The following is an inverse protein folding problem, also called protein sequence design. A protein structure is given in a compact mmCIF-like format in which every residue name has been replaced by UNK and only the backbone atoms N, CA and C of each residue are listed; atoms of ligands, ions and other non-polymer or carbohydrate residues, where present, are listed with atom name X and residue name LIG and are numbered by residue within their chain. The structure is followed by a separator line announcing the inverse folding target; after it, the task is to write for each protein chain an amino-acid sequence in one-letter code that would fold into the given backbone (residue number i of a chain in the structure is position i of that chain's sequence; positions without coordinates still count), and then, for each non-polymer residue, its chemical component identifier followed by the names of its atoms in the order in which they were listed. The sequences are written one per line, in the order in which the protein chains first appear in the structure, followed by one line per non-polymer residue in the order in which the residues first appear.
data_IF_932290203083
#
_entry.id   IF_932290203083
#
_cell.length_a   1.000
_cell.length_b   1.000
_cell.length_c   1.000
_cell.angle_alpha   90.00
_cell.angle_beta   90.00
_cell.angle_gamma   90.00
#
_symmetry.space_group_name_H-M   'P 1'
#
loop_
_entity.id
_entity.type
_entity.pdbx_description
1 polymer ?
#
# COMPACT_ATOMS: atom_id res chain seq x y z
N UNK A 1 -55.86 -23.31 -26.60
CA UNK A 1 -55.35 -22.55 -26.49
C UNK A 1 -54.25 -23.38 -26.75
N UNK A 2 -53.28 -22.83 -28.15
CA UNK A 2 -52.28 -23.59 -28.37
C UNK A 2 -50.77 -22.46 -28.16
N UNK A 3 -50.17 -23.62 -27.80
CA UNK A 3 -48.50 -22.83 -27.64
C UNK A 3 -48.13 -22.05 -28.86
N UNK A 4 -47.34 -20.96 -28.67
CA UNK A 4 -46.51 -20.52 -29.78
C UNK A 4 -45.35 -21.16 -30.65
N UNK A 5 -45.11 -21.54 -31.79
CA UNK A 5 -43.93 -21.74 -32.96
C UNK A 5 -43.45 -20.88 -33.19
N UNK A 6 -42.01 -20.69 -33.10
CA UNK A 6 -41.21 -21.00 -33.99
C UNK A 6 -40.93 -19.86 -34.96
N UNK A 7 -39.61 -19.55 -35.42
CA UNK A 7 -38.66 -20.13 -35.57
C UNK A 7 -37.17 -19.35 -36.20
N UNK A 8 -36.39 -20.14 -36.75
CA UNK A 8 -34.59 -19.37 -37.03
C UNK A 8 -34.78 -19.08 -37.95
N UNK A 9 -34.39 -17.94 -38.79
CA UNK A 9 -33.83 -18.07 -40.10
C UNK A 9 -32.43 -17.37 -40.40
N UNK A 10 -32.07 -18.10 -40.36
CA UNK A 10 -30.24 -18.29 -41.34
C UNK A 10 -30.39 -17.52 -42.83
N UNK A 11 -29.80 -16.33 -42.74
CA UNK A 11 -28.96 -16.01 -44.54
C UNK A 11 -28.37 -15.24 -44.01
N UNK A 12 -26.84 -15.69 -44.68
CA UNK A 12 -25.40 -14.75 -45.35
C UNK A 12 -25.57 -14.24 -46.46
N UNK A 13 -24.17 -13.77 -46.92
CA UNK A 13 -24.00 -11.88 -47.09
C UNK A 13 -23.85 -11.58 -48.53
N UNK A 14 -23.35 -10.38 -48.52
CA UNK A 14 -23.42 -9.55 -49.85
C UNK A 14 -24.49 -9.64 -50.43
N UNK A 15 -25.08 -8.78 -50.95
CA UNK A 15 -25.63 -7.77 -52.34
C UNK A 15 -25.49 -6.59 -51.71
N UNK A 16 -25.50 -5.37 -52.55
CA UNK A 16 -25.19 -4.41 -52.71
C UNK A 16 -25.85 -3.35 -53.60
N UNK A 17 -26.41 -2.13 -52.81
CA UNK A 17 -26.92 -1.27 -53.87
C UNK A 17 -27.82 0.38 -53.19
N UNK A 18 -26.89 1.29 -53.09
CA UNK A 18 -27.50 2.67 -53.38
C UNK A 18 -28.73 3.13 -53.05
N UNK A 19 -29.36 3.29 -51.57
CA UNK A 19 -30.01 4.46 -51.43
C UNK A 19 -29.75 5.58 -50.23
N UNK A 20 -29.62 6.83 -50.80
CA UNK A 20 -28.40 7.84 -49.64
C UNK A 20 -29.91 8.48 -49.52
N UNK A 21 -29.99 8.58 -48.07
CA UNK A 21 -30.92 9.85 -47.01
C UNK A 21 -30.50 11.20 -47.35
N UNK A 22 -30.90 12.36 -47.24
CA UNK A 22 -31.17 13.63 -47.13
C UNK A 22 -30.14 14.07 -46.29
N UNK A 23 -29.78 15.39 -46.61
CA UNK A 23 -28.68 16.00 -45.56
C UNK A 23 -29.79 16.76 -44.48
N UNK A 24 -29.33 16.67 -43.73
CA UNK A 24 -29.65 17.98 -42.11
C UNK A 24 -28.82 18.95 -42.23
N UNK A 25 -29.41 19.93 -41.75
CA UNK A 25 -28.60 21.36 -41.82
C UNK A 25 -27.69 21.65 -40.76
N UNK A 26 -27.09 20.89 -40.06
CA UNK A 26 -25.50 21.12 -39.56
C UNK A 26 -24.47 20.67 -40.26
N UNK A 27 -24.01 21.38 -40.94
CA UNK A 27 -22.43 20.70 -41.78
C UNK A 27 -21.59 22.03 -40.97
N UNK A 28 -20.29 21.56 -39.90
CA UNK A 28 -19.09 22.10 -39.41
C UNK A 28 -18.47 21.44 -40.46
N UNK A 29 -17.54 22.13 -41.06
CA UNK A 29 -16.42 21.82 -42.38
C UNK A 29 -15.58 20.94 -41.83
N UNK A 30 -15.27 19.72 -42.54
CA UNK A 30 -14.08 18.78 -42.71
C UNK A 30 -12.84 19.56 -42.76
N UNK A 31 -11.89 19.48 -42.60
CA UNK A 31 -10.32 19.74 -42.50
C UNK A 31 -10.07 18.25 -42.21
N UNK A 32 -9.70 17.14 -43.19
CA UNK A 32 -8.88 15.88 -42.99
C UNK A 32 -7.61 16.19 -42.59
N UNK A 33 -6.53 15.66 -41.96
CA UNK A 33 -5.26 15.94 -41.31
C UNK A 33 -5.16 14.69 -41.07
N UNK A 34 -4.38 14.16 -42.16
CA UNK A 34 -3.29 12.76 -42.71
C UNK A 34 -2.53 12.13 -41.25
N UNK A 35 -2.68 11.42 -40.66
CA UNK A 35 -1.66 10.88 -39.40
C UNK A 35 -0.60 10.80 -40.19
N UNK A 36 0.43 11.67 -40.57
CA UNK A 36 1.79 10.98 -40.92
C UNK A 36 2.61 11.19 -39.70
N UNK A 37 3.53 10.52 -38.99
CA UNK A 37 4.24 10.07 -37.90
C UNK A 37 5.41 11.59 -38.49
N UNK A 38 5.26 11.88 -36.96
CA UNK A 38 7.20 12.61 -36.87
C UNK A 38 6.86 13.83 -35.72
N UNK A 39 7.38 13.68 -34.97
CA UNK A 39 8.23 14.99 -34.02
C UNK A 39 7.47 15.69 -33.49
N UNK A 40 7.38 15.81 -32.10
CA UNK A 40 7.62 16.85 -31.49
C UNK A 40 7.79 18.31 -31.08
N UNK A 41 7.27 18.74 -30.06
CA UNK A 41 6.77 20.18 -29.71
C UNK A 41 5.97 21.28 -29.51
N UNK A 42 5.41 21.43 -28.89
CA UNK A 42 4.79 23.08 -27.62
C UNK A 42 3.53 23.73 -28.67
N UNK A 43 2.81 23.74 -27.59
CA UNK A 43 2.09 24.76 -27.43
C UNK A 43 1.78 24.94 -25.84
N UNK A 44 1.79 25.61 -24.67
CA UNK A 44 2.07 27.06 -24.55
C UNK A 44 1.26 27.67 -23.91
N UNK A 45 2.01 27.91 -22.24
CA UNK A 45 1.42 28.64 -21.04
C UNK A 45 1.97 29.71 -20.63
N UNK A 46 2.59 31.12 -20.85
CA UNK A 46 3.52 32.18 -20.91
C UNK A 46 2.94 32.58 -19.35
N UNK A 47 3.88 32.18 -18.70
CA UNK A 47 4.07 33.15 -17.63
C UNK A 47 5.75 33.60 -17.28
N UNK A 48 5.88 35.07 -17.45
CA UNK A 48 6.62 35.48 -17.59
C UNK A 48 7.42 35.46 -16.13
N UNK A 49 8.49 35.10 -15.71
CA UNK A 49 8.56 35.46 -14.18
C UNK A 49 10.73 35.29 -14.47
N UNK A 50 10.95 36.30 -14.40
CA UNK A 50 12.61 36.48 -13.71
C UNK A 50 13.65 35.28 -13.27
N UNK A 51 14.46 35.14 -14.50
CA UNK A 51 15.22 33.90 -14.14
C UNK A 51 16.46 34.26 -13.54
N UNK A 52 16.84 34.74 -12.32
CA UNK A 52 17.79 35.27 -11.64
C UNK A 52 17.88 34.63 -10.30
N UNK A 53 16.57 34.53 -9.74
CA UNK A 53 16.66 33.96 -7.80
C UNK A 53 16.77 32.58 -8.03
N UNK A 54 16.17 31.70 -8.93
CA UNK A 54 15.77 30.44 -9.07
C UNK A 54 17.22 29.32 -9.15
N UNK A 55 18.31 30.15 -9.10
CA UNK A 55 19.87 28.75 -9.81
C UNK A 55 20.02 28.07 -8.49
N UNK A 56 19.90 29.10 -7.26
CA UNK A 56 20.82 28.38 -5.92
C UNK A 56 20.21 27.17 -5.62
N UNK A 57 18.30 27.47 -5.30
CA UNK A 57 17.88 26.09 -4.44
C UNK A 57 17.93 24.72 -5.53
N UNK A 58 17.42 24.78 -7.22
CA UNK A 58 17.22 24.20 -8.07
C UNK A 58 18.79 23.38 -8.45
N UNK A 59 19.76 24.17 -8.10
CA UNK A 59 20.68 23.37 -8.74
C UNK A 59 21.34 22.55 -7.13
N UNK A 60 21.39 23.19 -5.98
CA UNK A 60 21.38 22.11 -4.66
C UNK A 60 19.78 21.00 -4.84
N UNK A 61 18.66 21.19 -5.37
CA UNK A 61 18.05 20.10 -5.81
C UNK A 61 18.60 19.17 -7.10
N UNK A 62 19.30 19.58 -7.51
CA UNK A 62 19.91 19.28 -8.66
C UNK A 62 20.83 18.18 -8.31
N UNK A 63 22.21 18.55 -7.47
CA UNK A 63 22.76 17.58 -6.71
C UNK A 63 23.18 16.94 -6.07
N UNK A 64 21.51 16.96 -5.55
CA UNK A 64 21.52 15.66 -4.20
C UNK A 64 20.77 14.39 -5.25
N UNK A 65 20.35 14.79 -6.54
CA UNK A 65 19.89 13.64 -7.32
C UNK A 65 20.91 12.61 -8.21
N UNK A 66 21.76 13.12 -8.29
CA UNK A 66 23.06 12.94 -9.02
C UNK A 66 23.49 11.56 -8.46
N UNK A 67 23.56 10.62 -7.30
CA UNK A 67 23.57 9.41 -6.39
C UNK A 67 22.42 8.58 -6.27
N UNK A 68 21.39 8.70 -6.95
CA UNK A 68 19.64 8.12 -6.74
C UNK A 68 19.84 7.39 -8.30
N UNK A 69 20.90 6.74 -8.58
CA UNK A 69 20.72 5.66 -10.16
C UNK A 69 21.57 4.17 -9.61
N UNK A 70 20.74 3.58 -9.70
CA UNK A 70 21.51 2.12 -9.22
C UNK A 70 21.14 1.67 -7.64
N UNK A 71 20.62 1.82 -7.06
CA UNK A 71 19.88 1.08 -5.25
C UNK A 71 18.53 0.85 -5.37
N UNK A 72 18.12 -0.44 -6.46
CA UNK A 72 17.50 -1.34 -6.19
C UNK A 72 17.05 -1.82 -4.68
N UNK A 73 16.27 -1.06 -3.62
CA UNK A 73 15.52 -0.94 -1.96
C UNK A 73 17.18 -1.01 -1.00
N UNK A 74 17.23 0.16 -0.19
CA UNK A 74 18.18 0.05 0.46
C UNK A 74 18.09 -0.29 1.87
N UNK A 75 16.83 -1.41 1.96
CA UNK A 75 16.32 -1.94 2.99
C UNK A 75 17.13 -3.59 2.74
N UNK A 76 17.78 -4.20 3.93
CA UNK A 76 18.27 -5.51 3.41
C UNK A 76 17.40 -6.37 3.47
N UNK A 77 16.75 -7.25 2.32
CA UNK A 77 16.34 -8.46 1.87
C UNK A 77 15.88 -9.23 2.98
N UNK A 78 16.92 -9.64 4.21
CA UNK A 78 16.65 -10.35 5.34
C UNK A 78 15.56 -9.77 6.15
N UNK A 79 15.75 -8.71 6.44
CA UNK A 79 14.63 -7.63 7.09
C UNK A 79 13.16 -7.78 6.47
N UNK A 80 12.98 -7.50 5.15
CA UNK A 80 11.92 -7.74 4.47
C UNK A 80 10.98 -8.94 4.82
N UNK A 81 12.28 -10.16 4.51
CA UNK A 81 11.88 -11.24 4.77
C UNK A 81 11.04 -12.06 6.15
N UNK A 82 11.95 -11.63 7.05
CA UNK A 82 11.24 -11.39 8.16
C UNK A 82 10.31 -10.73 8.82
N UNK A 83 9.94 -9.73 7.77
CA UNK A 83 8.64 -9.17 8.14
C UNK A 83 7.51 -9.64 7.13
N UNK A 84 7.38 -10.61 6.60
CA UNK A 84 6.65 -11.07 5.68
C UNK A 84 6.24 -12.33 6.72
N UNK A 85 7.36 -13.24 7.41
CA UNK A 85 7.05 -14.22 8.12
C UNK A 85 6.39 -13.97 9.50
N UNK A 86 6.48 -12.83 10.07
CA UNK A 86 6.20 -12.32 11.13
C UNK A 86 4.40 -11.91 10.57
N UNK A 87 3.90 -11.31 9.92
CA UNK A 87 3.08 -11.07 9.56
C UNK A 87 2.42 -12.14 9.11
N UNK A 88 2.66 -13.58 8.23
CA UNK A 88 2.15 -14.01 7.87
C UNK A 88 1.98 -14.98 9.02
N UNK A 89 2.81 -15.41 9.98
CA UNK A 89 2.24 -15.90 11.57
C UNK A 89 1.07 -15.21 12.18
N UNK A 90 0.83 -13.78 12.08
CA UNK A 90 -0.38 -13.42 12.52
C UNK A 90 -1.34 -13.46 11.86
N UNK A 91 -1.61 -13.74 10.56
CA UNK A 91 -2.63 -13.97 9.52
C UNK A 91 -2.99 -15.85 10.06
N UNK A 92 -2.06 -16.88 9.94
CA UNK A 92 -2.52 -17.80 10.41
C UNK A 92 -3.03 -18.29 11.45
N UNK A 93 -2.22 -17.63 12.51
CA UNK A 93 -3.14 -17.53 13.77
C UNK A 93 -4.63 -17.27 14.02
N UNK A 94 -4.96 -15.78 13.72
CA UNK A 94 -6.48 -15.72 13.31
C UNK A 94 -6.95 -16.64 12.53
N UNK A 95 -6.71 -17.71 11.60
CA UNK A 95 -6.82 -18.28 10.74
C UNK A 95 -7.64 -19.45 11.33
N UNK A 96 -6.62 -19.81 12.56
CA UNK A 96 -6.64 -20.96 13.57
C UNK A 96 -7.62 -21.09 14.31
N UNK A 97 -7.31 -19.48 14.89
CA UNK A 97 -8.82 -19.08 15.98
C UNK A 97 -9.88 -19.18 15.40
N UNK A 98 -10.52 -18.73 14.25
CA UNK A 98 -11.49 -18.98 13.24
C UNK A 98 -11.80 -20.57 12.85
N UNK A 99 -10.92 -21.54 13.39
CA UNK A 99 -11.58 -22.92 12.78
C UNK A 99 -11.35 -22.73 10.93
N UNK A 100 -10.31 -21.90 10.40
CA UNK A 100 -10.50 -22.66 9.00
C UNK A 100 -9.65 -23.73 8.44
N UNK A 101 -9.53 -24.06 7.54
CA UNK A 101 -9.02 -25.35 7.01
C UNK A 101 -7.67 -24.40 6.59
N UNK A 102 -7.31 -25.56 6.04
CA UNK A 102 -5.75 -24.98 5.33
C UNK A 102 -5.54 -24.17 4.86
N UNK A 103 -6.41 -24.18 3.68
CA UNK A 103 -6.73 -23.50 2.19
C UNK A 103 -6.84 -21.54 2.83
N UNK A 104 -8.04 -21.77 3.65
CA UNK A 104 -7.98 -20.84 4.48
C UNK A 104 -6.55 -20.46 5.38
N UNK A 105 -6.02 -20.86 6.15
CA UNK A 105 -4.29 -20.55 6.94
C UNK A 105 -3.49 -20.15 5.70
N UNK A 106 -3.85 -20.42 4.67
CA UNK A 106 -2.44 -20.46 3.69
C UNK A 106 -2.95 -19.17 2.98
N UNK A 107 -4.36 -19.41 2.59
CA UNK A 107 -4.83 -17.59 2.08
C UNK A 107 -4.71 -16.01 3.05
N UNK A 108 -5.14 -16.64 4.56
CA UNK A 108 -5.01 -15.18 5.10
C UNK A 108 -3.48 -15.12 5.51
N UNK A 109 -2.51 -15.95 5.56
CA UNK A 109 -0.92 -15.80 5.52
C UNK A 109 -0.35 -15.03 4.90
N UNK A 110 -0.83 -15.43 3.06
CA UNK A 110 -0.45 -14.73 2.07
C UNK A 110 -0.78 -13.46 1.87
N UNK A 111 -1.91 -12.98 2.67
CA UNK A 111 -2.79 -11.77 2.62
C UNK A 111 -2.12 -10.95 3.64
N UNK A 112 -2.02 -11.57 4.62
CA UNK A 112 -1.32 -10.51 5.85
C UNK A 112 0.30 -10.09 5.59
N UNK A 113 0.76 -11.39 5.51
CA UNK A 113 2.18 -11.07 4.97
C UNK A 113 2.78 -10.29 3.52
N UNK A 114 1.75 -10.17 2.68
CA UNK A 114 1.89 -9.64 1.52
C UNK A 114 0.72 -8.92 0.52
N UNK A 115 -0.14 -8.58 1.80
CA UNK A 115 -1.58 -7.71 1.02
C UNK A 115 -0.95 -6.40 1.59
N UNK A 116 -0.46 -5.87 2.77
CA UNK A 116 0.15 -4.88 2.49
C UNK A 116 1.05 -3.49 1.85
N UNK A 117 2.05 -4.85 1.07
CA UNK A 117 2.99 -4.69 -0.04
C UNK A 117 1.87 -4.50 -1.63
N UNK A 118 1.48 -5.44 -1.40
CA UNK A 118 0.19 -4.87 -2.69
C UNK A 118 -0.76 -3.95 -2.57
N UNK A 119 -1.19 -3.38 -1.65
CA UNK A 119 -1.83 -2.26 -1.41
C UNK A 119 -1.01 -1.00 -1.75
N UNK A 120 -0.11 -0.84 -1.44
CA UNK A 120 1.20 0.19 -1.95
C UNK A 120 1.45 -0.17 -3.14
N UNK A 121 1.61 -1.04 -3.86
CA UNK A 121 1.93 -1.05 -5.07
C UNK A 121 1.06 -0.71 -6.07
N UNK A 122 -0.17 -1.11 -5.23
CA UNK A 122 -1.45 -0.95 -6.53
C UNK A 122 -1.30 0.48 -6.08
N UNK A 123 -1.56 1.46 -5.17
CA UNK A 123 -1.87 2.32 -4.68
C UNK A 123 -0.41 3.38 -5.92
N UNK A 124 0.76 3.00 -5.61
CA UNK A 124 1.86 3.81 -6.32
C UNK A 124 2.07 4.17 -7.74
N UNK A 125 1.20 2.97 -8.65
CA UNK A 125 0.94 2.51 -9.82
C UNK A 125 2.48 2.86 -10.32
N UNK A 126 3.56 2.44 -10.34
CA UNK A 126 4.62 2.78 -10.57
C UNK A 126 5.27 1.77 -10.04
N UNK A 127 6.23 1.19 -10.96
CA UNK A 127 7.28 0.09 -10.68
C UNK A 127 6.24 -1.09 -10.57
N UNK A 128 7.36 -2.84 -10.33
CA UNK A 128 6.19 -3.49 -10.22
C UNK A 128 5.79 -4.07 -8.87
N UNK A 129 4.50 -4.69 -8.60
CA UNK A 129 4.30 -5.29 -8.12
C UNK A 129 5.07 -6.47 -6.84
N UNK A 130 5.42 -6.39 -5.96
CA UNK A 130 6.66 -6.71 -4.73
C UNK A 130 6.06 -8.23 -4.72
N UNK A 131 5.18 -8.60 -4.89
CA UNK A 131 4.74 -10.51 -4.84
C UNK A 131 5.03 -11.23 -5.87
N UNK A 132 5.38 -10.56 -7.13
CA UNK A 132 5.27 -10.59 -8.49
C UNK A 132 7.14 -10.70 -8.67
N UNK A 133 7.50 -10.04 -8.03
CA UNK A 133 9.00 -9.60 -8.54
C UNK A 133 9.67 -10.19 -7.41
N UNK A 134 9.47 -10.80 -6.36
CA UNK A 134 10.32 -11.57 -5.34
C UNK A 134 9.83 -12.93 -5.15
N UNK A 135 11.03 -14.12 -5.69
CA UNK A 135 10.54 -15.04 -5.75
C UNK A 135 10.08 -15.94 -4.59
N UNK A 136 10.75 -15.58 -3.50
CA UNK A 136 10.83 -15.89 -2.14
C UNK A 136 10.11 -15.17 -1.61
N UNK A 137 9.01 -14.64 -1.70
CA UNK A 137 8.50 -13.75 -0.96
C UNK A 137 6.79 -14.68 -0.78
N UNK A 138 6.25 -14.85 -1.43
CA UNK A 138 5.38 -15.52 -1.66
C UNK A 138 5.35 -17.63 -1.07
N UNK A 139 6.59 -17.89 -1.68
CA UNK A 139 6.51 -19.68 -1.41
C UNK A 139 7.11 -19.21 0.38
N UNK A 140 7.79 -18.46 1.08
CA UNK A 140 7.99 -18.23 2.16
C UNK A 140 6.70 -18.14 3.25
N UNK A 141 5.79 -17.15 2.59
CA UNK A 141 4.63 -17.08 3.50
C UNK A 141 3.58 -18.16 3.23
N UNK A 142 3.69 -19.34 2.35
CA UNK A 142 2.75 -20.50 2.13
C UNK A 142 3.40 -21.46 3.49
N UNK A 143 5.15 -21.21 3.46
CA UNK A 143 5.85 -22.47 3.82
C UNK A 143 5.62 -22.01 5.29
N UNK A 144 5.68 -20.75 6.21
CA UNK A 144 5.35 -20.15 7.61
C UNK A 144 3.76 -20.60 7.95
N UNK A 145 2.93 -20.42 6.88
CA UNK A 145 1.30 -20.96 6.93
C UNK A 145 1.62 -22.74 7.33
N UNK A 146 1.86 -23.25 6.27
CA UNK A 146 1.76 -24.70 6.44
C UNK A 146 2.61 -25.51 7.38
N UNK A 147 3.55 -24.38 7.85
CA UNK A 147 4.37 -25.06 9.04
C UNK A 147 3.58 -24.86 10.68
N UNK A 148 3.02 -23.17 10.41
CA UNK A 148 2.66 -22.92 11.79
C UNK A 148 1.29 -23.42 12.03
N UNK A 149 0.43 -24.24 10.86
CA UNK A 149 -0.97 -24.69 10.57
C UNK A 149 -0.06 -26.37 11.42
N UNK A 150 0.12 -26.83 10.69
CA UNK A 150 0.59 -28.61 10.98
C UNK A 150 1.10 -28.48 12.52
N UNK A 151 2.45 -27.23 12.68
CA UNK A 151 2.72 -27.53 14.45
C UNK A 151 2.21 -26.47 15.53
N UNK A 152 0.95 -26.46 16.14
CA UNK A 152 0.69 -25.98 16.88
C UNK A 152 1.22 -25.77 18.17
N UNK A 153 1.94 -26.75 18.73
CA UNK A 153 2.76 -26.49 19.46
C UNK A 153 3.67 -25.45 19.46
N UNK A 154 4.35 -25.24 18.26
CA UNK A 154 5.63 -23.71 18.43
C UNK A 154 4.80 -22.57 18.95
N UNK A 155 3.70 -22.34 18.74
CA UNK A 155 2.67 -21.34 19.24
C UNK A 155 1.71 -21.11 19.63
N UNK A 156 1.27 -22.28 20.96
CA UNK A 156 0.73 -22.68 21.91
C UNK A 156 0.87 -21.63 23.16
N UNK A 157 2.14 -20.91 23.67
CA UNK A 157 2.21 -20.37 24.48
C UNK A 157 3.12 -18.69 24.65
N UNK A 158 3.08 -18.33 23.48
CA UNK A 158 3.68 -16.66 23.28
C UNK A 158 3.23 -15.37 23.35
N UNK A 159 2.10 -15.63 24.53
CA UNK A 159 0.75 -14.28 24.94
C UNK A 159 1.99 -13.10 24.46
N UNK A 160 2.95 -12.73 25.21
CA UNK A 160 4.00 -11.81 24.77
C UNK A 160 4.65 -11.83 23.32
N UNK A 161 4.96 -13.01 22.66
CA UNK A 161 6.01 -12.81 21.33
C UNK A 161 5.45 -12.40 20.45
N UNK A 162 4.33 -12.93 20.00
CA UNK A 162 3.39 -12.61 18.98
C UNK A 162 3.12 -11.13 18.82
N UNK A 163 2.64 -10.76 19.90
CA UNK A 163 1.95 -8.96 19.66
C UNK A 163 3.57 -8.16 19.42
N UNK A 164 4.61 -8.90 19.81
CA UNK A 164 6.21 -7.74 19.58
C UNK A 164 6.74 -8.78 18.39
N UNK A 165 5.90 -9.54 17.82
CA UNK A 165 6.97 -10.23 16.21
C UNK A 165 5.58 -9.01 15.48
N UNK A 166 4.61 -8.65 15.73
CA UNK A 166 3.95 -8.22 14.85
C UNK A 166 4.25 -6.72 14.83
N UNK A 167 4.16 -6.05 16.34
CA UNK A 167 4.63 -4.37 15.58
C UNK A 167 5.82 -4.37 15.30
N UNK A 168 7.08 -5.42 15.66
CA UNK A 168 8.09 -5.55 14.48
C UNK A 168 7.92 -5.17 13.19
N UNK A 169 7.38 -6.23 12.30
CA UNK A 169 7.17 -6.19 11.32
C UNK A 169 6.20 -5.04 10.89
N UNK A 170 5.34 -4.39 10.94
CA UNK A 170 4.59 -2.81 11.17
C UNK A 170 5.84 -1.96 11.11
N UNK A 171 6.89 -1.96 12.02
CA UNK A 171 7.35 -1.24 11.82
C UNK A 171 8.48 -1.11 10.64
N UNK A 172 9.10 -2.24 9.88
CA UNK A 172 9.44 -2.92 8.64
C UNK A 172 8.87 -2.77 7.75
N UNK A 173 7.51 -2.65 7.58
CA UNK A 173 6.66 -2.70 6.15
C UNK A 173 6.24 -0.68 6.41
N UNK A 174 6.21 0.10 7.32
CA UNK A 174 6.20 1.25 7.42
C UNK A 174 7.33 1.65 6.98
N UNK A 175 8.86 1.12 7.15
CA UNK A 175 9.99 1.78 7.17
C UNK A 175 10.04 1.57 5.23
N UNK A 176 9.48 0.27 4.42
CA UNK A 176 10.20 -0.29 3.63
C UNK A 176 8.69 0.35 2.16
N UNK A 177 7.69 0.52 3.19
CA UNK A 177 6.47 1.66 2.39
C UNK A 177 7.09 2.62 2.06
N UNK A 178 7.39 3.63 3.16
CA UNK A 178 8.00 4.82 2.72
C UNK A 178 9.08 4.80 2.14
N UNK A 179 10.45 4.22 1.86
CA UNK A 179 11.51 3.96 1.50
C UNK A 179 11.00 3.71 -0.05
N UNK A 180 10.21 3.16 -0.62
CA UNK A 180 10.16 2.80 -1.69
C UNK A 180 9.16 3.88 -2.29
N UNK A 181 8.43 5.01 -1.83
CA UNK A 181 7.69 6.05 -2.19
C UNK A 181 8.77 7.35 -2.44
N UNK A 182 9.89 7.13 -1.22
CA UNK A 182 10.90 8.04 -1.26
C UNK A 182 11.74 8.05 -2.75
N UNK A 183 11.94 6.96 -3.02
CA UNK A 183 12.72 6.47 -4.53
C UNK A 183 11.76 6.36 -5.50
N UNK A 184 10.88 6.62 -5.59
CA UNK A 184 10.05 6.96 -6.70
C UNK A 184 10.13 8.69 -7.00
N UNK A 185 10.13 9.55 -5.69
CA UNK A 185 10.60 10.49 -5.76
C UNK A 185 9.07 11.33 -5.13
N UNK A 186 8.20 10.64 -4.96
CA UNK A 186 6.89 11.45 -3.93
C UNK A 186 7.51 12.07 -3.23
N UNK A 187 6.40 13.01 -2.76
CA UNK A 187 6.40 14.36 -1.81
C UNK A 187 6.45 13.42 -0.07
N UNK A 188 7.11 14.31 0.85
CA UNK A 188 7.42 13.13 2.04
C UNK A 188 5.80 12.98 2.56
N UNK A 189 5.26 13.70 2.87
CA UNK A 189 3.88 13.69 2.91
C UNK A 189 3.25 12.17 2.33
N UNK A 190 2.99 11.93 1.22
CA UNK A 190 2.74 10.66 0.48
C UNK A 190 3.53 9.49 0.79
N UNK A 191 4.81 9.84 0.90
CA UNK A 191 5.89 8.41 1.60
C UNK A 191 5.41 8.08 3.11
N UNK A 192 5.06 8.88 3.76
CA UNK A 192 4.92 8.89 5.07
C UNK A 192 3.24 8.02 5.37
N UNK A 193 2.32 8.22 4.07
CA UNK A 193 1.28 7.62 4.33
C UNK A 193 0.81 6.15 3.47
N UNK A 194 2.19 6.21 2.88
CA UNK A 194 2.99 4.77 2.04
C UNK A 194 3.07 4.17 3.14
N UNK A 195 4.37 4.48 3.78
CA UNK A 195 4.75 3.33 4.71
C UNK A 195 3.52 3.00 5.59
N UNK A 196 2.30 4.06 6.22
CA UNK A 196 1.56 3.81 7.04
C UNK A 196 0.56 2.44 6.19
N UNK A 197 -0.02 2.80 5.62
CA UNK A 197 -0.95 1.43 4.63
C UNK A 197 0.09 0.63 4.14
N UNK A 198 1.36 0.11 3.87
CA UNK A 198 2.49 -0.61 3.99
C UNK A 198 1.82 -1.30 5.29
N UNK A 199 2.22 -0.70 6.46
CA UNK A 199 2.58 -1.27 7.70
C UNK A 199 0.95 -1.99 8.03
N UNK A 200 0.11 -1.41 8.04
CA UNK A 200 -1.30 -1.73 8.45
C UNK A 200 -2.34 -2.37 7.47
N UNK A 201 -2.17 -2.22 6.16
CA UNK A 201 -3.04 -2.51 5.07
C UNK A 201 -2.99 -4.39 5.12
N UNK A 202 -2.00 -5.09 5.91
CA UNK A 202 -1.97 -6.48 5.67
C UNK A 202 -3.48 -7.08 7.20
N UNK A 203 -2.85 -6.32 8.25
CA UNK A 203 -4.27 -6.52 9.29
C UNK A 203 -5.29 -6.01 8.62
N UNK A 204 -5.34 -5.04 7.97
CA UNK A 204 -7.02 -4.43 7.24
C UNK A 204 -7.53 -5.40 6.75
N UNK A 205 -6.60 -5.69 5.42
CA UNK A 205 -7.01 -7.04 4.52
C UNK A 205 -7.40 -8.59 5.44
N UNK A 206 -6.98 -8.82 6.32
CA UNK A 206 -7.14 -9.79 7.43
C UNK A 206 -8.03 -10.06 8.02
N UNK A 207 -8.61 -8.44 8.66
CA UNK A 207 -9.86 -8.40 9.77
C UNK A 207 -11.25 -8.30 8.55
N UNK A 208 -10.99 -7.88 7.13
CA UNK A 208 -11.82 -7.58 6.37
C UNK A 208 -12.10 -9.18 5.86
N UNK A 209 -11.37 -9.78 5.74
CA UNK A 209 -11.83 -11.35 4.86
C UNK A 209 -12.58 -12.22 5.72
N UNK A 210 -11.84 -11.85 7.33
CA UNK A 210 -12.69 -12.26 8.36
C UNK A 210 -14.43 -11.63 8.36
N UNK A 211 -14.73 -10.55 7.93
CA UNK A 211 -15.76 -9.55 7.84
C UNK A 211 -16.17 -9.09 9.42
N UNK A 212 -14.87 -8.88 10.01
CA UNK A 212 -14.66 -7.92 11.84
C UNK A 212 -14.55 -6.46 11.05
N UNK A 213 -14.80 -5.56 11.83
CA UNK A 213 -14.46 -4.40 11.81
C UNK A 213 -13.02 -4.23 11.95
N UNK A 214 -12.00 -3.85 11.05
CA UNK A 214 -10.73 -4.11 11.01
C UNK A 214 -10.24 -3.11 12.38
N UNK A 215 -9.28 -3.84 13.21
CA UNK A 215 -9.20 -3.05 14.44
C UNK A 215 -8.29 -1.65 14.83
N UNK A 216 -7.55 -1.59 13.70
CA UNK A 216 -7.75 -0.09 13.33
C UNK A 216 -8.34 0.92 13.83
N UNK A 217 -9.70 0.63 13.21
CA UNK A 217 -11.03 1.73 13.28
C UNK A 217 -11.69 1.33 14.65
N UNK A 218 -11.43 0.34 15.02
CA UNK A 218 -12.06 0.42 16.25
C UNK A 218 -11.33 0.89 17.56
N UNK A 219 -11.97 0.75 18.85
CA UNK A 219 -11.31 1.36 19.88
C UNK A 219 -9.75 1.13 20.66
N UNK A 220 -8.95 0.79 19.83
CA UNK A 220 -7.81 0.26 19.80
C UNK A 220 -6.95 1.13 20.16
N UNK A 221 -5.22 0.55 21.06
CA UNK A 221 -3.95 0.83 20.87
C UNK A 221 -3.20 1.75 20.17
N UNK A 222 -2.51 2.81 20.01
CA UNK A 222 -2.02 3.73 19.21
C UNK A 222 -1.34 2.63 18.35
N UNK A 223 -2.15 1.91 17.16
CA UNK A 223 -1.48 1.58 16.43
C UNK A 223 -1.07 2.64 14.92
N UNK A 224 -2.41 2.86 14.35
CA UNK A 224 -1.88 3.43 13.02
C UNK A 224 -1.19 5.06 13.45
N UNK A 225 -1.35 5.43 14.68
CA UNK A 225 -0.27 6.46 14.71
C UNK A 225 0.81 6.09 15.08
N UNK A 226 1.22 4.72 15.85
CA UNK A 226 2.65 4.44 16.15
C UNK A 226 3.32 4.20 14.45
N UNK A 227 2.56 3.93 13.22
CA UNK A 227 2.59 3.70 12.13
C UNK A 227 3.13 5.28 11.58
N UNK A 228 2.24 5.75 11.62
CA UNK A 228 2.42 7.46 11.04
C UNK A 228 3.98 7.80 11.59
N UNK A 229 4.17 7.93 12.87
CA UNK A 229 4.98 7.85 13.37
C UNK A 229 6.69 7.45 13.18
N UNK A 230 6.41 6.14 13.26
CA UNK A 230 7.71 5.25 12.65
C UNK A 230 7.70 5.50 11.05
N UNK A 231 6.73 6.01 10.41
CA UNK A 231 6.93 6.25 8.65
C UNK A 231 7.53 7.29 8.95
N UNK A 232 6.92 8.45 9.65
CA UNK A 232 7.54 9.95 9.46
C UNK A 232 8.73 10.09 10.31
N UNK A 233 9.28 9.48 10.76
CA UNK A 233 10.57 9.43 11.83
C UNK A 233 11.67 8.58 10.74
N UNK A 234 11.21 7.72 9.83
CA UNK A 234 12.20 7.66 8.42
C UNK A 234 12.52 8.49 7.46
N UNK A 235 10.96 8.74 7.21
CA UNK A 235 11.60 10.03 6.15
C UNK A 235 12.00 11.16 6.52
N UNK A 236 11.92 11.65 7.71
CA UNK A 236 12.89 12.85 8.17
C UNK A 236 13.94 12.35 8.71
N UNK A 237 14.59 10.89 8.99
CA UNK A 237 16.45 10.83 8.88
C UNK A 237 16.32 10.74 7.70
N UNK A 238 15.86 9.91 6.67
CA UNK A 238 16.52 9.74 5.19
C UNK A 238 16.59 10.85 4.57
N UNK A 239 16.12 12.10 4.53
CA UNK A 239 15.67 13.37 3.60
C UNK A 239 16.73 14.17 4.59
N UNK A 240 16.92 14.21 5.84
CA UNK A 240 17.98 15.09 6.95
C UNK A 240 20.04 14.22 5.83
N UNK A 241 19.60 13.09 5.22
CA UNK A 241 20.76 12.68 5.13
C UNK A 241 21.83 12.04 5.99
N UNK A 242 21.72 12.83 7.42
CA UNK A 242 22.40 12.09 8.47
C UNK A 242 22.89 10.35 9.04
N UNK A 243 22.08 10.04 8.05
CA UNK A 243 22.54 8.34 8.83
C UNK A 243 22.32 7.56 7.40
N UNK A 244 22.82 6.28 7.45
CA UNK A 244 22.06 5.22 6.47
C UNK A 244 21.02 4.88 6.43
N UNK A 245 20.29 4.35 5.68
CA UNK A 245 19.22 3.58 5.43
C UNK A 245 18.76 2.53 6.46
N UNK A 246 19.29 2.00 6.66
CA UNK A 246 19.61 0.85 7.77
C UNK A 246 19.03 1.49 8.80
N UNK A 247 19.75 2.41 9.58
CA UNK A 247 19.82 2.79 10.21
C UNK A 247 18.67 3.73 10.81
N UNK A 248 18.05 4.34 9.52
CA UNK A 248 16.91 5.04 9.57
C UNK A 248 15.71 3.96 9.64
N UNK A 249 15.87 2.79 9.47
CA UNK A 249 14.96 1.58 9.56
C UNK A 249 14.74 1.44 10.90
N UNK A 250 16.10 1.16 11.59
CA UNK A 250 16.26 0.50 12.79
C UNK A 250 15.72 1.65 14.01
N UNK A 251 15.28 3.15 13.49
CA UNK A 251 14.69 3.99 14.21
C UNK A 251 13.26 4.16 14.00
N UNK A 252 12.91 3.78 12.91
CA UNK A 252 11.48 3.45 12.35
C UNK A 252 10.93 2.62 13.48
N UNK A 253 11.48 1.59 13.34
CA UNK A 253 11.24 -0.22 14.12
C UNK A 253 10.79 0.60 15.79
N UNK A 254 12.31 1.24 16.61
CA UNK A 254 12.11 1.51 17.94
C UNK A 254 11.25 2.47 17.98
N UNK A 255 11.14 3.79 16.86
CA UNK A 255 9.73 4.17 17.32
C UNK A 255 8.47 3.47 17.34
N UNK A 256 8.22 3.13 16.33
CA UNK A 256 6.80 2.19 16.34
C UNK A 256 6.95 1.28 17.56
N UNK A 257 7.74 0.81 17.89
CA UNK A 257 7.91 -0.57 19.32
C UNK A 257 7.84 0.54 20.34
N UNK A 258 7.91 1.58 20.42
CA UNK A 258 8.07 2.48 21.68
C UNK A 258 6.79 2.87 21.92
N UNK A 259 6.07 3.60 20.61
CA UNK A 259 4.91 4.05 20.49
C UNK A 259 3.80 2.98 21.26
N UNK A 260 4.05 2.00 20.93
CA UNK A 260 2.94 0.57 21.03
C UNK A 260 3.38 0.28 22.42
N UNK A 261 4.22 -0.06 22.76
CA UNK A 261 4.88 -0.12 24.05
C UNK A 261 4.13 0.55 25.22
N UNK A 262 4.55 1.97 25.07
CA UNK A 262 3.66 3.30 25.84
C UNK A 262 2.34 3.29 26.26
N UNK A 263 2.16 2.37 24.76
CA UNK A 263 0.28 2.33 24.48
C UNK A 263 -0.17 2.02 25.51
N UNK A 264 0.35 0.23 25.38
CA UNK A 264 -0.35 -0.70 26.07
C UNK A 264 0.27 -0.67 27.50
N UNK A 265 1.23 0.26 27.97
CA UNK A 265 1.38 0.29 29.45
C UNK A 265 0.66 2.03 29.95
N UNK A 266 -0.03 2.51 29.01
CA UNK A 266 -0.77 3.41 29.85
C UNK A 266 -1.96 2.89 29.86
N UNK A 267 -2.89 2.01 28.86
CA UNK A 267 -4.21 2.00 28.68
C UNK A 267 -5.09 3.04 27.96
N UNK A 268 -4.00 3.68 27.07
CA UNK A 268 -4.71 4.88 26.58
C UNK A 268 -5.43 4.44 24.87
N UNK A 269 -6.73 4.69 25.43
CA UNK A 269 -7.86 4.27 24.44
C UNK A 269 -8.06 5.67 23.31
N UNK A 270 -7.98 5.58 22.20
CA UNK A 270 -8.36 6.95 21.58
C UNK A 270 -9.69 7.16 22.42
N UNK A 271 -10.05 8.42 22.58
CA UNK A 271 -11.13 8.89 22.99
C UNK A 271 -12.60 9.13 22.13
N UNK A 272 -13.57 8.65 22.48
CA UNK A 272 -15.03 8.69 22.37
C UNK A 272 -15.52 10.18 21.97
N UNK A 273 -16.50 10.54 21.13
CA UNK A 273 -17.41 11.20 21.08
C UNK A 273 -18.30 11.50 22.55
N UNK A 274 -18.41 10.32 23.30
CA UNK A 274 -19.39 10.30 24.40
C UNK A 274 -18.40 10.84 25.43
N UNK A 275 -17.06 11.15 25.69
CA UNK A 275 -16.14 10.97 26.34
C UNK A 275 -15.36 12.82 26.25
N UNK A 276 -15.68 13.00 25.11
CA UNK A 276 -15.36 14.23 25.17
C UNK A 276 -16.80 15.12 25.25
N UNK A 277 -17.78 14.67 24.93
CA UNK A 277 -19.18 15.45 25.21
C UNK A 277 -19.07 15.46 26.77
N UNK A 278 -18.55 14.58 27.66
CA UNK A 278 -18.50 14.22 29.19
C UNK A 278 -17.28 14.72 29.49
N UNK A 279 -16.40 15.45 28.77
CA UNK A 279 -14.97 16.00 29.47
C UNK A 279 -15.24 17.22 29.22
N UNK A 280 -16.30 17.85 28.17
CA UNK A 280 -16.88 19.37 27.90
C UNK A 280 -17.74 19.69 28.73
N UNK A 281 -18.70 18.93 29.11
CA UNK A 281 -19.69 19.09 30.04
C UNK A 281 -19.48 19.46 31.52
N UNK A 282 -18.17 18.47 32.05
CA UNK A 282 -17.40 18.77 33.16
C UNK A 282 -16.73 20.42 33.09
N UNK A 283 -17.10 21.02 32.34
CA UNK A 283 -16.02 22.57 32.61
C UNK A 283 -16.91 23.23 31.84
N UNK A 284 -18.22 23.31 32.13
CA UNK A 284 -19.44 23.91 32.47
C UNK A 284 -19.75 24.13 34.12
#
# INVERSE_FOLDING_TARGET
MSFLEADVHVLDPWHSSNATPAPSPYRLPSNRVSIAANHVLCTGIVQTRESKDLILPVVAAMTVTSHASDAMVAIPFWLEMFAVVAASISGVLVAREHKLDLVGAVALAVVCGLGGGLLRDMTLQVGNVYILNQPMALPLSIATAAIIYIFPAIVDKPEKLIPLLDIISVGIYAATGADKALVYGFAPAVCIMMGFFTAVGGGMLRDGFMGVVPGIFQRTNFYAIAAIAGSASYVALVMSGLMSNVAALVVCVVVTMGLRWLSLRFDIKSPTEEDIARFLHRKK
#
